data_IF_565794245659
#
_entry.id   IF_565794245659
#
_cell.length_a   1.000
_cell.length_b   1.000
_cell.length_c   1.000
_cell.angle_alpha   90.00
_cell.angle_beta   90.00
_cell.angle_gamma   90.00
#
_symmetry.space_group_name_H-M   'P 1'
#
loop_
_entity.id
_entity.type
_entity.pdbx_description
1 polymer ?
#
# COMPACT_ATOMS: atom_id res chain seq x y z
N UNK A 1 23.18 -21.60 2.97
CA UNK A 1 21.50 -21.33 3.01
C UNK A 1 21.67 -20.02 1.63
N UNK A 2 21.32 -19.46 1.02
CA UNK A 2 21.48 -18.74 0.11
C UNK A 2 19.97 -17.66 -0.36
N UNK A 3 20.35 -16.58 -0.46
CA UNK A 3 18.95 -15.62 -0.45
C UNK A 3 19.35 -15.23 -2.47
N UNK A 4 19.73 -15.52 -2.74
CA UNK A 4 20.12 -15.73 -4.55
C UNK A 4 18.85 -14.84 -4.96
N UNK A 5 17.83 -15.85 -4.78
CA UNK A 5 16.56 -15.22 -5.42
C UNK A 5 15.56 -14.44 -5.01
N UNK A 6 16.18 -13.41 -4.12
CA UNK A 6 15.38 -12.45 -3.37
C UNK A 6 14.40 -13.30 -2.29
N UNK A 7 14.44 -14.74 -2.05
CA UNK A 7 13.66 -15.13 -0.74
C UNK A 7 14.82 -16.18 -0.33
N UNK A 8 14.29 -16.77 0.62
CA UNK A 8 14.97 -18.39 1.03
C UNK A 8 14.51 -19.52 0.06
N UNK A 9 15.30 -19.66 -0.59
CA UNK A 9 14.69 -20.87 -1.46
C UNK A 9 15.29 -22.69 -0.69
N UNK A 10 14.35 -22.97 0.43
CA UNK A 10 14.50 -23.86 1.32
C UNK A 10 12.81 -24.77 1.21
N UNK A 11 13.46 -26.16 0.91
CA UNK A 11 12.24 -26.85 0.86
C UNK A 11 11.13 -26.88 2.09
N UNK A 12 9.57 -27.46 1.75
CA UNK A 12 9.18 -27.08 2.59
C UNK A 12 8.44 -28.72 2.51
N UNK A 13 8.45 -29.57 3.55
CA UNK A 13 7.92 -30.39 3.63
C UNK A 13 6.52 -30.59 3.50
N UNK A 14 5.57 -31.64 2.44
CA UNK A 14 4.36 -31.60 2.17
C UNK A 14 3.45 -31.59 2.87
N UNK A 15 3.98 -32.42 4.23
CA UNK A 15 2.51 -32.80 5.07
C UNK A 15 3.34 -31.66 6.18
N UNK A 16 3.28 -30.59 5.96
CA UNK A 16 3.79 -29.65 7.56
C UNK A 16 2.39 -29.01 7.54
N UNK A 17 1.83 -28.48 8.34
CA UNK A 17 0.71 -27.50 8.84
C UNK A 17 1.93 -26.28 8.57
N UNK A 18 1.54 -25.07 7.63
CA UNK A 18 2.34 -24.08 8.16
C UNK A 18 1.74 -23.21 8.46
N UNK A 19 0.62 -23.31 8.76
CA UNK A 19 -0.32 -22.17 9.61
C UNK A 19 0.08 -22.40 11.17
N UNK A 20 0.10 -23.65 11.55
CA UNK A 20 0.78 -23.99 12.73
C UNK A 20 1.83 -23.86 13.08
N UNK A 21 3.10 -24.48 12.04
CA UNK A 21 4.72 -24.09 12.44
C UNK A 21 5.13 -22.41 12.39
N UNK A 22 4.10 -22.14 11.69
CA UNK A 22 4.48 -19.98 11.24
C UNK A 22 4.21 -19.68 12.71
N UNK A 23 2.74 -20.52 13.64
CA UNK A 23 2.55 -19.67 14.24
C UNK A 23 3.29 -20.16 15.81
N UNK A 24 4.13 -21.14 15.37
CA UNK A 24 5.24 -21.69 16.84
C UNK A 24 5.80 -20.70 16.53
N UNK A 25 6.76 -20.69 15.04
CA UNK A 25 7.79 -19.46 14.96
C UNK A 25 7.56 -18.10 15.19
N UNK A 26 6.35 -17.57 14.86
CA UNK A 26 5.79 -16.18 15.79
C UNK A 26 6.08 -16.18 17.43
N UNK A 27 5.78 -17.15 18.21
CA UNK A 27 5.95 -17.02 19.37
C UNK A 27 7.47 -17.58 19.90
N UNK A 28 8.08 -18.34 19.32
CA UNK A 28 10.04 -18.35 19.41
C UNK A 28 10.29 -17.17 19.31
N UNK A 29 9.85 -16.53 18.26
CA UNK A 29 10.62 -15.26 17.99
C UNK A 29 10.12 -13.77 18.81
N UNK A 30 9.12 -13.94 18.91
CA UNK A 30 8.60 -12.81 19.28
C UNK A 30 8.36 -12.07 18.30
N UNK A 31 7.73 -12.38 16.86
CA UNK A 31 7.53 -12.20 15.82
C UNK A 31 6.21 -11.39 15.70
N UNK A 32 5.82 -10.64 14.65
CA UNK A 32 4.40 -9.80 14.50
C UNK A 32 4.39 -9.92 12.95
N UNK A 33 2.85 -10.20 12.44
CA UNK A 33 3.47 -10.52 10.67
C UNK A 33 2.42 -9.39 10.44
N UNK A 34 2.55 -8.11 9.59
CA UNK A 34 2.23 -7.19 9.28
C UNK A 34 1.84 -7.39 7.84
N UNK A 35 0.15 -7.55 7.30
CA UNK A 35 -0.25 -7.69 5.93
C UNK A 35 -0.88 -6.72 5.25
N UNK A 36 -0.96 -6.44 3.92
CA UNK A 36 -1.70 -5.14 3.22
C UNK A 36 -2.65 -6.29 2.67
N UNK A 37 -3.60 -5.29 2.72
CA UNK A 37 -5.44 -5.60 2.08
C UNK A 37 -4.93 -6.02 1.04
N UNK A 38 -4.00 -6.27 0.26
CA UNK A 38 -3.56 -6.50 -1.06
C UNK A 38 -3.02 -7.99 -1.29
N UNK A 39 -3.13 -8.86 -0.11
CA UNK A 39 -2.30 -9.90 0.05
C UNK A 39 -3.23 -11.01 -0.44
N UNK A 40 -2.79 -12.11 -0.88
CA UNK A 40 -3.43 -13.72 -0.62
C UNK A 40 -4.68 -13.65 0.64
N UNK A 41 -5.60 -14.13 0.50
CA UNK A 41 -6.39 -14.72 1.16
C UNK A 41 -6.16 -15.37 2.65
N UNK A 42 -4.76 -16.85 1.99
CA UNK A 42 -4.28 -17.60 3.16
C UNK A 42 -3.23 -16.73 4.01
N UNK A 43 -2.78 -15.64 3.74
CA UNK A 43 -1.73 -14.60 4.12
C UNK A 43 -1.79 -13.81 5.10
N UNK A 44 -3.14 -12.95 4.33
CA UNK A 44 -4.35 -12.09 5.45
C UNK A 44 -4.88 -13.45 6.60
N UNK A 45 -5.51 -14.59 6.41
CA UNK A 45 -5.80 -15.07 7.58
C UNK A 45 -4.91 -15.34 8.24
N UNK A 46 -3.41 -15.25 8.36
CA UNK A 46 -2.59 -15.88 9.31
C UNK A 46 -1.64 -14.03 10.18
N UNK A 47 -2.08 -13.38 9.46
CA UNK A 47 -1.71 -11.89 9.93
C UNK A 47 -2.34 -11.53 11.28
N UNK A 48 -1.25 -11.21 12.02
CA UNK A 48 -1.57 -10.68 13.20
C UNK A 48 -2.53 -9.05 13.27
N UNK A 49 -1.86 -8.28 11.93
CA UNK A 49 -2.65 -7.28 11.55
C UNK A 49 -2.68 -7.25 10.12
N UNK A 50 -4.16 -6.68 9.72
CA UNK A 50 -4.19 -6.48 8.43
C UNK A 50 -4.47 -4.63 8.20
N UNK A 51 -4.25 -3.94 7.16
CA UNK A 51 -4.14 -2.61 7.00
C UNK A 51 -3.96 -2.04 5.72
N UNK A 52 -3.94 -0.90 5.51
CA UNK A 52 -3.16 -0.39 4.34
C UNK A 52 -2.03 0.74 4.38
N UNK A 53 -1.36 1.16 3.90
CA UNK A 53 -0.09 1.86 4.37
C UNK A 53 0.05 2.56 5.15
N UNK A 54 -0.48 3.31 5.87
CA UNK A 54 -0.45 4.27 7.03
C UNK A 54 -1.07 3.59 7.71
N UNK A 55 -2.03 2.03 8.25
CA UNK A 55 -2.27 1.47 9.32
C UNK A 55 -1.08 0.56 9.71
N UNK A 56 -0.37 0.20 8.72
CA UNK A 56 0.69 -0.75 8.64
C UNK A 56 1.92 -0.13 9.34
N UNK A 57 2.63 1.06 8.91
CA UNK A 57 3.38 1.85 8.97
C UNK A 57 3.13 2.24 10.76
N UNK A 58 1.61 2.60 11.46
CA UNK A 58 1.69 2.91 12.70
C UNK A 58 1.75 1.46 13.75
N UNK A 59 1.30 0.68 13.11
CA UNK A 59 1.63 -0.88 13.77
C UNK A 59 2.99 -0.85 13.54
N UNK A 60 3.46 -0.67 13.12
CA UNK A 60 5.54 -1.24 12.74
C UNK A 60 5.68 -0.09 13.73
N UNK A 61 5.25 1.10 13.86
CA UNK A 61 6.02 1.76 15.13
C UNK A 61 5.81 1.84 16.61
N UNK A 62 4.23 1.00 16.74
CA UNK A 62 3.87 0.96 17.56
C UNK A 62 4.41 -0.68 18.45
N UNK A 63 4.69 -1.65 17.31
CA UNK A 63 5.04 -3.26 18.05
C UNK A 63 5.55 -3.29 19.00
N UNK A 64 5.51 -3.96 20.19
CA UNK A 64 6.40 -4.51 21.39
C UNK A 64 7.17 -5.83 20.58
N UNK A 65 6.88 -6.43 19.53
CA UNK A 65 7.38 -7.43 18.92
C UNK A 65 9.18 -7.07 18.12
N UNK A 66 9.82 -8.06 18.84
CA UNK A 66 11.06 -8.29 18.23
C UNK A 66 11.82 -8.50 16.59
N UNK A 67 10.65 -8.98 16.06
CA UNK A 67 10.72 -9.36 14.63
C UNK A 67 9.58 -8.55 13.86
N UNK A 68 9.61 -7.86 12.79
CA UNK A 68 8.31 -7.92 11.79
C UNK A 68 8.40 -8.66 10.61
N UNK A 69 7.30 -9.13 10.27
CA UNK A 69 7.46 -10.10 9.15
C UNK A 69 6.60 -9.41 8.35
N UNK A 70 6.76 -8.00 7.36
CA UNK A 70 6.21 -7.52 6.72
C UNK A 70 5.49 -8.07 5.08
N UNK A 71 4.78 -8.54 5.08
CA UNK A 71 3.61 -9.15 4.13
C UNK A 71 2.89 -7.74 2.91
N UNK A 72 4.22 -7.35 2.38
CA UNK A 72 3.18 -6.39 1.22
C UNK A 72 4.83 -6.20 0.06
N UNK A 73 4.87 -4.85 0.05
CA UNK A 73 5.60 -4.68 -1.06
C UNK A 73 6.86 -3.89 -0.52
N UNK A 74 7.92 -4.09 -0.78
CA UNK A 74 9.69 -3.58 -0.45
C UNK A 74 9.17 -2.47 0.46
N UNK A 75 9.14 -1.34 -0.68
CA UNK A 75 8.86 -0.09 0.53
C UNK A 75 7.96 -0.14 1.60
N UNK A 76 7.03 -1.41 1.93
CA UNK A 76 6.51 -0.80 3.40
C UNK A 76 7.17 -1.66 4.30
N UNK A 77 8.29 -2.59 4.06
CA UNK A 77 9.15 -3.33 4.67
C UNK A 77 10.28 -1.98 4.89
N UNK A 78 10.87 -1.27 3.87
CA UNK A 78 11.63 -0.26 4.44
C UNK A 78 11.00 0.92 5.51
N UNK A 79 9.78 1.00 4.86
CA UNK A 79 9.00 1.86 5.88
C UNK A 79 9.03 1.17 7.59
N UNK A 80 8.57 -0.26 7.48
CA UNK A 80 8.31 -0.63 9.10
C UNK A 80 10.19 -0.61 9.59
N UNK A 81 11.34 -0.58 8.77
CA UNK A 81 12.66 -1.07 9.39
C UNK A 81 13.06 0.89 9.77
N UNK A 82 12.42 2.01 8.92
CA UNK A 82 12.65 3.02 9.29
C UNK A 82 12.19 3.50 10.68
N UNK A 83 10.83 3.28 11.04
CA UNK A 83 10.13 3.28 11.55
C UNK A 83 10.30 2.88 13.36
N UNK A 84 11.11 1.31 12.71
CA UNK A 84 11.86 0.62 14.00
C UNK A 84 13.12 0.03 13.38
N UNK A 85 14.21 0.74 13.72
CA UNK A 85 15.37 0.69 13.13
C UNK A 85 15.92 0.23 14.16
N UNK A 86 15.62 -0.75 15.44
CA UNK A 86 16.26 -1.65 16.07
C UNK A 86 15.79 -2.89 16.02
N UNK A 87 14.56 -3.22 15.46
CA UNK A 87 14.01 -4.41 15.36
C UNK A 87 14.45 -5.12 13.51
N UNK A 88 13.94 -6.32 14.24
CA UNK A 88 14.40 -6.97 12.64
C UNK A 88 13.25 -7.12 12.17
N UNK A 89 13.20 -6.28 10.67
CA UNK A 89 12.24 -6.53 9.95
C UNK A 89 12.55 -7.51 8.53
N UNK A 90 11.82 -7.94 8.39
CA UNK A 90 11.94 -9.42 7.58
C UNK A 90 10.68 -9.35 6.26
N UNK A 91 11.04 -9.21 4.82
CA UNK A 91 10.07 -9.43 4.30
C UNK A 91 10.22 -11.09 3.44
N UNK A 92 8.91 -11.54 3.12
CA UNK A 92 9.27 -13.39 2.64
C UNK A 92 9.79 -12.96 0.99
N UNK A 93 9.82 -12.07 0.43
CA UNK A 93 10.27 -11.81 -1.01
C UNK A 93 10.61 -10.71 -1.06
N UNK A 94 12.32 -10.63 -1.53
CA UNK A 94 12.53 -9.16 -1.85
C UNK A 94 12.18 -8.78 -3.23
N UNK A 95 11.78 -9.79 -4.32
CA UNK A 95 10.88 -9.39 -5.58
C UNK A 95 9.69 -9.01 -5.56
N UNK A 96 9.35 -8.90 -3.86
CA UNK A 96 7.94 -7.91 -4.08
C UNK A 96 8.01 -6.56 -4.41
N UNK A 97 8.41 -5.95 -5.46
CA UNK A 97 8.55 -4.17 -6.08
C UNK A 97 7.31 -4.09 -5.76
N UNK A 98 7.11 -2.56 -6.72
CA UNK A 98 6.54 -1.69 -6.88
C UNK A 98 6.32 -0.90 -8.21
N UNK A 99 5.19 -0.81 -9.15
CA UNK A 99 5.88 0.02 -10.62
C UNK A 99 5.89 1.19 -9.70
N UNK A 100 5.20 1.83 -8.98
CA UNK A 100 5.41 3.38 -8.59
C UNK A 100 6.80 3.65 -8.15
N UNK A 101 7.31 2.89 -7.25
CA UNK A 101 8.58 2.74 -6.50
C UNK A 101 8.99 3.02 -7.33
N UNK A 102 9.30 1.95 -8.69
CA UNK A 102 10.95 1.65 -9.67
C UNK A 102 10.14 3.00 -10.73
N UNK A 103 9.50 3.17 -10.80
CA UNK A 103 9.19 4.54 -11.88
C UNK A 103 9.48 5.72 -11.23
N UNK A 104 10.33 6.26 -9.81
CA UNK A 104 10.48 6.99 -9.21
C UNK A 104 11.73 7.02 -8.38
N UNK A 105 12.92 7.10 -9.33
CA UNK A 105 13.78 6.99 -8.52
C UNK A 105 15.01 8.30 -8.21
N UNK A 106 15.22 7.94 -6.95
CA UNK A 106 16.00 9.05 -5.92
C UNK A 106 16.55 9.98 -6.91
N UNK A 107 17.64 9.86 -7.74
CA UNK A 107 18.61 10.64 -8.90
C UNK A 107 17.31 11.39 -9.87
N UNK A 108 16.90 10.79 -10.22
CA UNK A 108 15.23 11.66 -11.24
C UNK A 108 14.65 12.52 -10.17
N UNK A 109 13.98 12.30 -9.18
CA UNK A 109 13.59 12.99 -8.54
C UNK A 109 14.47 14.38 -7.88
N UNK A 110 15.37 13.91 -7.34
CA UNK A 110 16.21 15.03 -7.31
C UNK A 110 16.90 16.08 -8.73
N UNK A 111 16.89 15.55 -9.84
CA UNK A 111 16.81 16.67 -10.47
C UNK A 111 15.40 17.18 -10.99
N UNK A 112 14.32 16.26 -11.01
CA UNK A 112 13.48 17.13 -10.85
C UNK A 112 12.98 18.15 -9.74
N UNK A 113 13.64 17.99 -8.37
CA UNK A 113 13.38 19.32 -7.25
C UNK A 113 13.95 20.52 -7.39
N UNK A 114 15.37 20.24 -8.53
CA UNK A 114 16.25 21.18 -8.67
C UNK A 114 15.70 22.01 -10.10
N UNK A 115 14.97 21.45 -11.07
CA UNK A 115 13.80 22.00 -11.84
C UNK A 115 12.95 22.96 -11.24
N UNK A 116 12.38 22.53 -10.00
CA UNK A 116 11.62 23.50 -9.28
C UNK A 116 11.78 24.25 -8.02
N UNK A 117 12.54 24.96 -7.82
CA UNK A 117 13.40 25.53 -6.97
C UNK A 117 11.75 26.21 -5.85
N UNK A 118 12.40 26.10 -4.45
CA UNK A 118 11.28 26.68 -4.04
C UNK A 118 9.88 25.66 -3.19
N UNK A 119 9.23 24.72 -4.43
CA UNK A 119 8.56 23.69 -4.03
C UNK A 119 8.85 22.89 -2.84
N UNK A 120 7.76 22.40 -1.92
CA UNK A 120 7.88 21.70 -1.19
C UNK A 120 7.45 19.75 -1.78
N UNK A 121 8.31 19.00 -1.72
CA UNK A 121 8.43 17.61 -2.00
C UNK A 121 6.91 16.97 -0.97
N UNK A 122 5.74 16.28 -1.95
CA UNK A 122 5.28 15.65 -1.29
C UNK A 122 5.37 14.29 -1.59
N UNK A 123 5.41 13.34 -1.32
CA UNK A 123 5.98 11.47 -1.61
C UNK A 123 4.80 10.40 -1.38
N UNK A 124 4.00 10.21 -2.07
CA UNK A 124 3.01 9.33 -1.31
C UNK A 124 4.15 7.85 -1.32
N UNK A 125 3.76 7.00 -0.11
CA UNK A 125 4.41 6.15 0.66
C UNK A 125 5.32 5.09 -0.12
N UNK A 126 4.43 4.75 -1.58
CA UNK A 126 4.67 4.04 -2.55
C UNK A 126 6.13 4.29 -3.18
N UNK A 127 7.05 4.75 -2.51
CA UNK A 127 8.54 5.23 -2.76
C UNK A 127 9.49 4.50 -1.61
N UNK A 128 10.89 4.29 -2.29
CA UNK A 128 11.87 3.74 -1.89
C UNK A 128 13.02 4.54 -0.78
N UNK A 129 13.33 4.12 0.08
CA UNK A 129 13.90 5.18 1.76
C UNK A 129 14.79 5.87 0.93
N UNK A 130 15.53 6.17 0.55
CA UNK A 130 16.06 6.87 -0.81
C UNK A 130 15.20 8.17 -1.19
N UNK A 131 14.15 7.96 -1.86
CA UNK A 131 12.82 9.25 -2.03
C UNK A 131 12.52 9.47 -0.78
N UNK A 132 12.06 9.15 -0.19
CA UNK A 132 11.71 9.78 1.20
C UNK A 132 12.91 10.21 1.53
N UNK A 133 13.92 9.89 1.53
CA UNK A 133 15.04 10.86 2.22
C UNK A 133 15.29 12.43 1.74
N UNK A 134 14.41 12.53 0.31
CA UNK A 134 14.50 13.61 -0.62
C UNK A 134 13.00 14.65 -0.17
N UNK A 135 12.02 13.54 0.64
CA UNK A 135 10.56 14.00 0.57
C UNK A 135 10.54 15.20 1.79
N UNK A 136 9.49 16.17 1.94
CA UNK A 136 9.79 16.68 2.92
C UNK A 136 8.12 16.72 3.55
N UNK A 137 7.49 15.78 3.38
CA UNK A 137 6.99 15.01 3.68
C UNK A 137 5.77 13.96 3.28
N UNK A 138 5.63 12.70 3.77
CA UNK A 138 4.93 11.70 2.68
C UNK A 138 3.28 11.46 3.03
N UNK A 139 3.14 11.30 2.21
CA UNK A 139 1.29 10.79 2.34
C UNK A 139 1.09 9.39 2.09
N UNK A 140 -0.48 8.98 1.96
CA UNK A 140 -1.10 7.54 1.76
C UNK A 140 -2.39 8.44 1.19
N UNK A 141 -2.95 7.44 0.53
CA UNK A 141 -4.48 7.81 -0.19
C UNK A 141 -5.63 7.95 0.93
N UNK A 142 -4.81 7.22 2.57
CA UNK A 142 -6.15 8.16 3.04
C UNK A 142 -5.71 9.10 3.82
N UNK A 143 -4.59 9.89 3.75
CA UNK A 143 -4.42 11.15 4.40
C UNK A 143 -3.69 12.25 3.26
N UNK A 144 -3.58 12.08 2.06
CA UNK A 144 -2.97 12.79 1.11
C UNK A 144 -3.81 14.51 1.02
N UNK A 145 -4.89 14.27 0.87
CA UNK A 145 -5.78 15.77 0.71
C UNK A 145 -5.63 16.82 2.13
N UNK A 146 -6.05 16.01 3.33
CA UNK A 146 -6.04 16.87 4.21
C UNK A 146 -4.80 17.40 4.47
N UNK A 147 -3.34 16.41 4.49
CA UNK A 147 -2.16 17.18 4.36
C UNK A 147 -1.91 17.63 3.80
N UNK A 148 -1.79 17.63 2.31
CA UNK A 148 -1.82 18.89 1.09
C UNK A 148 -2.88 19.83 1.73
N UNK A 149 -3.90 20.08 2.28
CA UNK A 149 -5.00 21.24 2.47
C UNK A 149 -4.15 22.06 4.09
N UNK A 150 -3.44 21.34 4.78
CA UNK A 150 -2.53 21.86 5.50
C UNK A 150 -1.96 22.79 5.62
N UNK A 151 -1.21 22.74 4.15
CA UNK A 151 -0.44 23.89 3.76
C UNK A 151 -0.85 25.38 3.64
N UNK A 152 -0.63 26.25 3.44
CA UNK A 152 -0.92 27.83 2.94
C UNK A 152 -0.87 27.23 1.76
N UNK A 153 -1.68 28.35 1.08
CA UNK A 153 -3.12 28.45 -0.43
C UNK A 153 -1.99 28.52 -1.46
N UNK A 154 -0.61 28.98 -1.16
CA UNK A 154 -0.25 29.68 -2.32
C UNK A 154 1.58 28.84 -2.25
N UNK A 155 1.94 28.17 -1.31
CA UNK A 155 2.46 27.18 -1.26
C UNK A 155 2.80 26.24 -2.49
N UNK A 156 3.67 26.21 -3.25
CA UNK A 156 3.85 25.53 -3.87
C UNK A 156 4.78 24.17 -3.41
N UNK A 157 4.25 23.30 -4.50
CA UNK A 157 3.86 21.82 -4.48
C UNK A 157 4.72 20.75 -5.56
N UNK A 158 5.81 19.97 -5.39
CA UNK A 158 5.78 18.33 -6.22
C UNK A 158 5.37 18.00 -5.37
N UNK A 159 4.40 16.69 -6.47
CA UNK A 159 3.84 15.40 -6.37
C UNK A 159 4.19 13.98 -6.96
N UNK A 160 4.77 13.17 -6.14
CA UNK A 160 4.89 12.04 -6.90
C UNK A 160 4.23 10.80 -5.76
N UNK A 161 4.69 9.29 -6.41
CA UNK A 161 5.09 9.04 -7.82
C UNK A 161 4.17 9.46 -8.53
N UNK A 162 2.85 9.08 -7.99
CA UNK A 162 1.54 8.59 -9.03
C UNK A 162 0.61 10.16 -9.30
N UNK A 163 0.47 9.95 -10.49
CA UNK A 163 -0.09 11.12 -11.29
C UNK A 163 -1.84 11.23 -10.50
N UNK A 164 -1.99 10.43 -10.98
CA UNK A 164 -3.68 9.88 -11.05
C UNK A 164 -4.40 10.51 -9.62
N UNK A 165 -3.45 10.04 -8.49
CA UNK A 165 -3.67 10.30 -7.23
C UNK A 165 -3.31 11.93 -6.98
N UNK A 166 -2.10 12.20 -7.48
CA UNK A 166 -1.79 13.86 -7.66
C UNK A 166 -3.15 14.62 -8.49
N UNK A 167 -3.58 14.39 -9.46
CA UNK A 167 -4.27 15.19 -10.64
C UNK A 167 -5.84 14.78 -9.44
N UNK A 168 -6.67 13.90 -8.81
CA UNK A 168 -7.26 13.59 -8.21
C UNK A 168 -7.22 15.10 -6.41
N UNK A 169 -6.14 15.00 -6.05
CA UNK A 169 -5.86 15.97 -4.76
C UNK A 169 -6.31 16.91 -5.49
N UNK A 170 -5.48 17.48 -6.85
CA UNK A 170 -5.44 18.65 -7.22
C UNK A 170 -6.70 19.18 -7.22
N UNK A 171 -7.55 18.10 -8.05
CA UNK A 171 -9.01 18.77 -8.75
C UNK A 171 -9.75 18.67 -6.69
N UNK A 172 -9.63 18.24 -5.78
CA UNK A 172 -10.53 18.45 -4.45
C UNK A 172 -9.65 19.84 -3.79
N UNK A 173 -8.43 19.83 -4.01
CA UNK A 173 -8.12 21.19 -3.24
C UNK A 173 -8.00 22.44 -4.04
N UNK A 174 -8.22 22.52 -5.34
CA UNK A 174 -7.97 23.44 -6.05
C UNK A 174 -6.82 23.68 -6.03
N UNK A 175 -5.71 22.70 -6.21
CA UNK A 175 -4.18 23.14 -6.11
C UNK A 175 -3.75 22.84 -7.49
N UNK A 176 -2.47 23.41 -7.70
CA UNK A 176 -2.00 22.80 -8.99
C UNK A 176 -0.44 22.65 -8.60
N UNK A 177 0.02 21.44 -8.22
CA UNK A 177 1.02 20.82 -7.59
C UNK A 177 1.65 20.10 -9.33
N UNK A 178 2.77 20.52 -9.32
CA UNK A 178 3.56 19.75 -10.32
C UNK A 178 3.54 18.09 -9.73
N UNK A 179 3.27 17.60 -10.85
CA UNK A 179 3.35 15.69 -10.89
C UNK A 179 4.40 15.13 -11.45
N UNK A 180 4.72 14.29 -11.02
CA UNK A 180 5.70 12.73 -11.24
C UNK A 180 4.65 12.16 -11.99
N UNK A 181 5.30 12.27 -13.42
CA UNK A 181 4.37 11.05 -14.35
C UNK A 181 4.43 9.50 -14.23
N UNK A 182 4.37 8.86 -12.83
CA UNK A 182 3.97 8.01 -12.39
C UNK A 182 2.93 7.36 -12.55
N UNK A 183 2.21 5.82 -12.78
CA UNK A 183 1.38 5.68 -12.23
C UNK A 183 1.26 4.16 -11.87
N UNK A 184 0.36 3.49 -11.03
CA UNK A 184 0.20 2.10 -10.73
C UNK A 184 -0.12 1.36 -11.66
N UNK A 185 0.46 0.23 -12.10
CA UNK A 185 0.16 -0.80 -12.98
C UNK A 185 -1.12 -1.55 -13.27
N UNK A 186 -1.73 -1.45 -11.58
CA UNK A 186 -2.78 -2.56 -11.23
C UNK A 186 -4.08 -0.95 -11.57
N UNK A 187 -3.98 0.48 -11.36
CA UNK A 187 -5.13 0.75 -11.44
C UNK A 187 -5.12 1.74 -12.46
N UNK A 188 -3.79 1.59 -13.23
CA UNK A 188 -3.86 2.03 -14.37
C UNK A 188 -4.78 1.03 -15.88
N UNK A 189 -4.81 -0.41 -15.42
CA UNK A 189 -5.47 -0.80 -16.28
C UNK A 189 -6.67 -1.41 -16.19
N UNK A 190 -7.22 -1.02 -14.78
CA UNK A 190 -9.02 -0.88 -15.41
C UNK A 190 -10.14 -0.88 -16.39
N UNK A 191 -10.93 -0.92 -16.88
CA UNK A 191 -11.61 -0.92 -18.07
C UNK A 191 -12.46 0.18 -18.18
N UNK A 192 -12.74 1.06 -18.15
CA UNK A 192 -14.02 2.28 -18.56
C UNK A 192 -14.95 1.23 -18.97
N UNK A 193 -14.72 0.90 -20.19
CA UNK A 193 -16.27 0.28 -20.98
C UNK A 193 -16.74 -1.16 -20.32
N UNK A 194 -15.95 -1.88 -19.54
CA UNK A 194 -16.26 -3.24 -18.78
C UNK A 194 -16.85 -2.38 -17.80
N UNK A 195 -16.17 -1.50 -16.86
CA UNK A 195 -17.17 -0.76 -15.77
C UNK A 195 -18.50 -0.11 -15.89
N UNK A 196 -18.62 0.24 -17.39
CA UNK A 196 -20.22 0.55 -17.95
C UNK A 196 -20.65 -0.64 -17.55
N UNK A 197 -20.15 -1.44 -18.13
CA UNK A 197 -20.91 -2.74 -18.60
C UNK A 197 -21.56 -3.33 -17.39
N UNK A 198 -20.46 -3.68 -16.71
CA UNK A 198 -20.75 -4.29 -15.04
C UNK A 198 -22.45 -2.98 -14.45
N UNK A 199 -21.67 -1.55 -14.51
CA UNK A 199 -23.03 -0.85 -14.10
C UNK A 199 -24.35 -1.14 -14.53
N UNK A 200 -24.44 -1.52 -16.13
CA UNK A 200 -25.69 -2.02 -16.73
C UNK A 200 -26.30 -2.76 -15.97
N UNK A 201 -25.38 -4.46 -16.19
CA UNK A 201 -25.50 -5.31 -15.40
C UNK A 201 -26.23 -5.58 -13.85
N UNK A 202 -25.53 -4.33 -13.25
CA UNK A 202 -26.07 -4.30 -11.61
C UNK A 202 -26.01 -2.64 -11.41
N UNK A 203 -27.54 -2.63 -11.72
CA UNK A 203 -27.90 -0.99 -11.73
C UNK A 203 -28.05 -0.58 -10.15
N UNK A 204 -28.15 -1.15 -9.34
CA UNK A 204 -28.15 -1.07 -7.56
C UNK A 204 -26.80 -1.23 -7.39
N UNK A 205 -25.51 -1.61 -7.95
CA UNK A 205 -24.59 -1.49 -7.42
C UNK A 205 -23.77 0.04 -7.08
N UNK A 206 -23.43 -0.20 -5.93
CA UNK A 206 -22.35 1.40 -5.91
C UNK A 206 -20.90 1.05 -5.82
N UNK A 207 -20.28 1.75 -6.47
CA UNK A 207 -19.20 1.68 -7.42
C UNK A 207 -17.68 2.40 -6.23
N UNK A 208 -17.32 1.44 -6.13
CA UNK A 208 -16.17 2.41 -5.04
C UNK A 208 -14.61 2.02 -6.09
N UNK A 209 -14.04 3.03 -6.09
CA UNK A 209 -12.79 3.33 -6.67
C UNK A 209 -11.68 3.70 -5.85
N UNK A 210 -10.76 3.24 -5.88
CA UNK A 210 -8.95 3.49 -5.63
C UNK A 210 -8.46 5.05 -6.18
N UNK A 211 -7.96 6.34 -5.41
CA UNK A 211 -7.82 7.20 -6.23
C UNK A 211 -6.85 7.36 -7.04
N UNK A 212 -6.09 6.38 -7.34
CA UNK A 212 -4.85 5.85 -7.97
C UNK A 212 -5.44 5.59 -9.79
N UNK A 213 -6.83 5.55 -9.85
CA UNK A 213 -7.52 4.99 -10.95
C UNK A 213 -7.63 6.28 -11.81
N UNK A 214 -7.80 6.26 -13.58
CA UNK A 214 -8.30 7.11 -14.17
C UNK A 214 -9.07 7.63 -13.67
N UNK A 215 -9.15 9.22 -14.08
CA UNK A 215 -10.17 10.04 -13.62
C UNK A 215 -11.32 9.63 -14.78
N UNK A 216 -11.32 9.24 -15.72
CA UNK A 216 -12.65 8.47 -16.51
C UNK A 216 -13.47 7.40 -15.38
N UNK A 217 -13.00 6.73 -14.83
CA UNK A 217 -13.52 5.45 -13.80
C UNK A 217 -13.79 6.39 -12.28
N UNK A 218 -12.91 7.21 -12.17
CA UNK A 218 -13.08 7.63 -10.26
C UNK A 218 -14.61 9.38 -10.84
N UNK A 219 -15.12 9.26 -11.84
CA UNK A 219 -16.23 9.60 -12.46
C UNK A 219 -17.52 9.13 -11.92
N UNK A 220 -17.44 7.67 -12.40
CA UNK A 220 -18.40 6.72 -12.12
C UNK A 220 -18.53 6.20 -10.53
N UNK A 221 -17.15 6.70 -10.25
CA UNK A 221 -17.68 6.00 -8.48
C UNK A 221 -18.46 6.94 -7.60
N UNK A 222 -18.98 5.81 -6.57
CA UNK A 222 -20.49 6.07 -5.46
C UNK A 222 -19.15 6.93 -4.47
N UNK A 223 -17.81 6.23 -4.39
CA UNK A 223 -16.90 6.59 -3.30
C UNK A 223 -15.94 6.63 -3.43
N UNK A 224 -14.68 7.33 -3.43
CA UNK A 224 -13.71 7.61 -3.96
C UNK A 224 -12.99 7.62 -2.37
N UNK A 225 -11.72 6.37 -2.63
CA UNK A 225 -10.95 6.69 -1.21
C UNK A 225 -10.12 5.52 -1.57
N UNK A 226 -8.99 5.69 -0.26
CA UNK A 226 -8.27 4.68 0.46
C UNK A 226 -8.47 3.25 0.64
N UNK A 227 -7.79 2.41 0.30
CA UNK A 227 -8.34 0.65 0.45
C UNK A 227 -9.18 0.70 1.76
N UNK A 228 -8.60 0.94 3.09
CA UNK A 228 -9.39 1.28 4.31
C UNK A 228 -10.61 1.94 4.41
N UNK A 229 -10.93 3.20 3.36
CA UNK A 229 -11.76 3.88 3.35
C UNK A 229 -13.09 3.31 2.63
N UNK A 230 -12.45 2.61 1.92
CA UNK A 230 -13.50 1.66 0.39
C UNK A 230 -14.01 0.67 1.21
N UNK A 231 -13.29 0.22 2.53
CA UNK A 231 -13.95 -0.75 3.24
C UNK A 231 -14.94 -0.42 4.50
N UNK A 232 -14.59 0.63 4.93
CA UNK A 232 -15.33 1.51 6.00
C UNK A 232 -16.96 1.67 5.32
N UNK A 233 -16.67 2.11 3.84
CA UNK A 233 -17.97 2.65 3.13
C UNK A 233 -18.62 1.59 3.41
N UNK A 234 -18.66 0.47 2.86
CA UNK A 234 -18.68 -0.86 2.07
C UNK A 234 -19.79 -1.24 3.79
N UNK A 235 -18.76 -1.26 4.89
CA UNK A 235 -19.75 -1.92 6.47
C UNK A 235 -20.65 -0.86 6.26
N UNK A 236 -20.68 0.47 6.53
CA UNK A 236 -21.57 1.15 6.81
C UNK A 236 -22.79 1.69 6.04
N UNK A 237 -22.47 1.08 4.26
CA UNK A 237 -23.68 1.64 3.61
C UNK A 237 -24.90 0.52 3.83
N UNK A 238 -26.08 0.76 3.02
CA UNK A 238 -27.23 0.21 3.21
C UNK A 238 -27.27 -0.39 2.15
N UNK A 239 -26.25 -0.15 1.11
CA UNK A 239 -26.23 -0.85 -0.26
C UNK A 239 -25.63 -2.42 -0.20
N UNK A 240 -26.24 -3.28 -0.88
CA UNK A 240 -26.35 -5.01 -1.20
C UNK A 240 -25.19 -4.69 -2.11
N UNK A 241 -24.53 -4.30 -2.99
CA UNK A 241 -23.62 -4.75 -4.08
C UNK A 241 -22.88 -3.95 -3.70
N UNK A 242 -21.55 -4.21 -4.61
CA UNK A 242 -20.71 -2.96 -4.93
C UNK A 242 -19.77 -3.41 -6.30
N UNK A 243 -19.23 -2.94 -6.76
CA UNK A 243 -18.04 -2.98 -7.79
C UNK A 243 -17.02 -2.12 -7.52
N UNK A 244 -16.01 -3.01 -7.38
CA UNK A 244 -14.94 -2.55 -6.35
C UNK A 244 -13.78 -2.32 -7.67
N UNK A 245 -13.18 -1.35 -7.53
CA UNK A 245 -12.54 -0.48 -8.66
C UNK A 245 -11.11 -0.13 -7.65
N UNK A 246 -10.59 -1.79 -7.26
CA UNK A 246 -9.07 -1.75 -6.98
C UNK A 246 -8.39 -2.45 -6.88
N UNK A 247 -7.40 -3.13 -6.18
CA UNK A 247 -6.96 -4.38 -5.92
C UNK A 247 -7.93 -5.28 -5.49
N UNK A 248 -7.84 -6.39 -5.93
CA UNK A 248 -9.43 -7.83 -5.51
C UNK A 248 -8.61 -8.32 -3.60
N UNK A 249 -7.24 -8.05 -3.59
CA UNK A 249 -7.17 -8.67 -2.72
C UNK A 249 -8.09 -8.10 -1.12
N UNK A 250 -8.31 -6.87 -1.46
CA UNK A 250 -9.04 -6.17 -0.83
C UNK A 250 -10.51 -6.93 -0.17
N UNK A 251 -10.96 -7.80 -1.43
CA UNK A 251 -12.22 -8.31 -1.25
C UNK A 251 -12.00 -9.96 -0.11
N UNK A 252 -11.66 -9.80 0.73
CA UNK A 252 -11.04 -11.09 1.74
C UNK A 252 -12.30 -9.83 2.78
N UNK A 253 -11.10 -8.81 3.14
CA UNK A 253 -12.24 -8.09 4.40
C UNK A 253 -12.94 -7.67 3.95
N UNK A 254 -13.26 -7.48 2.64
CA UNK A 254 -15.08 -7.21 2.56
C UNK A 254 -16.19 -7.77 2.88
N UNK A 255 -15.96 -9.18 2.27
CA UNK A 255 -16.43 -10.21 2.44
C UNK A 255 -16.19 -10.63 4.02
N UNK A 256 -15.44 -10.82 4.54
CA UNK A 256 -15.79 -11.08 5.99
C UNK A 256 -16.37 -10.05 6.83
N UNK A 257 -16.19 -9.01 6.43
CA UNK A 257 -16.71 -7.68 7.17
C UNK A 257 -17.95 -7.52 6.93
N UNK A 258 -18.66 -7.82 5.85
CA UNK A 258 -20.02 -7.65 4.95
C UNK A 258 -20.44 -9.27 4.28
N UNK A 259 -20.61 -10.54 5.50
CA UNK A 259 -20.42 -11.33 4.43
C UNK A 259 -22.62 -11.84 4.09
N UNK A 260 -22.73 -10.55 4.11
CA UNK A 260 -24.96 -11.03 3.77
C UNK A 260 -24.48 -9.46 2.45
N UNK A 261 -23.46 -9.02 1.81
CA UNK A 261 -23.21 -8.00 0.83
C UNK A 261 -22.07 -8.81 -0.57
N UNK A 262 -22.74 -8.29 -1.42
CA UNK A 262 -21.79 -8.88 -2.86
C UNK A 262 -20.92 -8.07 -3.24
N UNK A 263 -19.80 -7.99 -3.46
CA UNK A 263 -18.42 -7.65 -4.09
C UNK A 263 -17.94 -7.73 -5.51
N UNK A 264 -18.27 -7.26 -5.89
CA UNK A 264 -17.85 -7.43 -7.84
C UNK A 264 -16.55 -6.78 -7.83
N UNK A 265 -15.34 -7.54 -8.44
CA UNK A 265 -14.43 -6.81 -8.78
C UNK A 265 -14.36 -6.37 -10.25
N UNK A 266 -13.84 -5.28 -10.41
CA UNK A 266 -13.80 -4.52 -11.83
C UNK A 266 -12.53 -4.84 -12.29
N UNK A 267 -13.02 -5.76 -13.61
CA UNK A 267 -12.33 -6.27 -14.60
C UNK A 267 -11.10 -4.97 -15.36
N UNK A 268 -9.94 -5.71 -15.42
CA UNK A 268 -9.16 -5.03 -16.47
C UNK A 268 -9.20 -4.89 -17.98
N UNK A 269 -8.79 -4.06 -18.69
CA UNK A 269 -8.94 -3.92 -19.99
C UNK A 269 -8.36 -5.52 -20.65
N UNK A 270 -7.59 -5.61 -20.35
CA UNK A 270 -6.71 -7.05 -20.66
C UNK A 270 -8.25 -8.27 -20.42
N UNK A 271 -8.33 -8.98 -21.05
CA UNK A 271 -9.47 -10.17 -20.75
C UNK A 271 -9.01 -11.34 -20.17
N UNK A 272 -7.68 -11.34 -20.31
CA UNK A 272 -7.30 -12.61 -19.46
C UNK A 272 -7.60 -12.80 -18.16
N UNK A 273 -7.85 -11.86 -17.55
CA UNK A 273 -8.34 -12.22 -15.89
C UNK A 273 -9.17 -11.54 -15.05
N UNK A 274 -10.11 -12.05 -14.71
CA UNK A 274 -11.47 -11.30 -14.33
C UNK A 274 -11.40 -10.12 -13.32
N UNK A 275 -10.21 -10.28 -12.43
CA UNK A 275 -10.03 -9.19 -11.67
C UNK A 275 -8.00 -8.61 -11.70
N UNK A 276 -8.14 -7.18 -11.12
CA UNK A 276 -6.71 -6.91 -11.07
C UNK A 276 -6.52 -7.23 -10.01
N UNK A 277 -4.99 -8.14 -9.94
CA UNK A 277 -4.31 -8.54 -9.31
C UNK A 277 -2.76 -7.81 -9.09
N UNK A 278 -2.37 -7.68 -7.90
CA UNK A 278 -0.77 -6.64 -8.07
C UNK A 278 0.08 -8.02 -7.71
N UNK A 279 0.73 -8.72 -8.97
CA UNK A 279 1.84 -9.13 -9.35
C UNK A 279 2.84 -9.76 -7.76
N UNK A 280 3.12 -8.39 -7.57
CA UNK A 280 3.78 -8.25 -6.28
C UNK A 280 3.40 -8.54 -5.24
N UNK A 281 2.83 -8.04 -4.67
CA UNK A 281 1.74 -8.71 -3.41
C UNK A 281 1.67 -10.03 -3.43
N UNK A 282 1.41 -10.82 -4.46
CA UNK A 282 0.77 -12.23 -4.64
C UNK A 282 2.28 -13.02 -4.40
N UNK A 283 3.74 -12.31 -4.50
CA UNK A 283 4.50 -13.20 -4.60
C UNK A 283 4.75 -13.26 -2.88
N UNK A 284 4.21 -13.01 -1.74
CA UNK A 284 4.30 -13.54 -0.80
C UNK A 284 3.49 -14.76 -0.46
N UNK A 285 3.63 -16.02 0.16
CA UNK A 285 3.07 -17.58 0.22
C UNK A 285 3.39 -18.16 1.59
N UNK A 286 2.80 -18.41 1.77
CA UNK A 286 2.31 -19.47 3.44
C UNK A 286 4.23 -20.15 3.24
N UNK A 287 4.51 -20.58 2.43
CA UNK A 287 5.93 -21.60 2.35
C UNK A 287 7.42 -20.27 2.57
N UNK A 288 7.04 -19.10 1.70
CA UNK A 288 7.78 -18.06 1.97
C UNK A 288 7.98 -17.91 3.32
N UNK A 289 6.69 -17.13 4.06
CA UNK A 289 6.70 -16.98 5.49
C UNK A 289 7.15 -17.57 5.99
N UNK A 290 6.96 -18.82 6.50
CA UNK A 290 7.69 -19.82 7.00
C UNK A 290 8.98 -19.70 7.07
N UNK A 291 9.60 -20.02 5.73
CA UNK A 291 11.16 -19.84 5.54
C UNK A 291 11.75 -18.46 5.93
N UNK A 292 10.92 -17.59 5.80
CA UNK A 292 11.52 -16.40 6.26
C UNK A 292 11.34 -16.16 7.45
N UNK A 293 10.50 -16.71 8.83
CA UNK A 293 10.56 -16.89 10.00
C UNK A 293 11.72 -18.07 10.59
N UNK A 294 11.61 -18.80 9.92
CA UNK A 294 12.66 -20.01 10.21
C UNK A 294 14.19 -19.42 10.52
N UNK A 295 14.60 -18.88 9.26
CA UNK A 295 15.38 -18.53 9.03
C UNK A 295 16.04 -17.26 8.98
N UNK A 296 15.08 -16.66 9.32
CA UNK A 296 15.24 -14.80 10.06
C UNK A 296 15.87 -14.21 8.52
N UNK A 297 15.53 -14.53 7.14
CA UNK A 297 16.07 -14.07 5.75
C UNK A 297 14.58 -14.14 5.37
N UNK A 298 14.64 -13.47 3.56
CA UNK A 298 15.38 -11.89 4.03
C UNK A 298 15.22 -11.01 4.65
N UNK A 299 16.60 -9.94 5.43
CA UNK A 299 15.99 -9.03 6.35
C UNK A 299 16.18 -7.63 5.62
N UNK A 300 15.19 -6.43 5.72
CA UNK A 300 15.59 -5.12 5.37
C UNK A 300 16.93 -4.76 5.89
N UNK A 301 17.72 -3.94 5.23
CA UNK A 301 18.69 -3.44 5.66
C UNK A 301 18.82 -2.07 5.43
N UNK A 302 18.93 -0.74 6.04
CA UNK A 302 18.90 0.01 5.66
C UNK A 302 19.97 1.31 6.39
N UNK A 303 20.75 1.60 5.71
CA UNK A 303 21.96 2.50 6.79
C UNK A 303 21.13 3.56 8.05
N UNK A 304 22.14 3.67 8.76
CA UNK A 304 21.65 4.63 9.50
C UNK A 304 21.44 5.99 9.68
N UNK A 305 22.33 6.62 8.47
CA UNK A 305 22.31 8.12 7.71
C UNK A 305 20.81 8.22 7.05
N UNK A 306 20.42 6.88 6.11
CA UNK A 306 19.17 7.02 5.31
C UNK A 306 17.85 6.66 6.11
N UNK A 307 18.06 6.22 7.30
CA UNK A 307 16.88 6.03 8.11
C UNK A 307 16.98 7.28 9.09
N UNK A 308 17.79 7.69 9.54
CA UNK A 308 17.39 9.02 10.04
C UNK A 308 16.87 10.32 9.00
N UNK A 309 17.39 10.31 8.14
CA UNK A 309 16.46 11.46 6.55
C UNK A 309 15.15 10.91 6.25
N UNK A 310 15.03 9.19 6.24
CA UNK A 310 13.49 9.26 5.55
C UNK A 310 12.70 8.72 6.94
N UNK A 311 13.05 8.91 7.87
CA UNK A 311 12.11 8.83 9.22
C UNK A 311 11.36 10.20 9.18
N UNK A 312 11.98 11.41 8.59
CA UNK A 312 11.63 12.60 9.05
C UNK A 312 10.24 13.27 8.51
N UNK A 313 10.22 12.67 6.98
CA UNK A 313 8.95 13.22 6.38
C UNK A 313 7.91 12.04 6.90
N UNK A 314 7.90 10.87 7.26
CA UNK A 314 7.02 9.83 7.71
C UNK A 314 6.40 10.54 8.87
N UNK A 315 7.53 11.07 10.06
CA UNK A 315 7.52 11.58 11.26
C UNK A 315 6.11 12.67 11.00
N UNK A 316 6.61 13.39 10.42
CA UNK A 316 5.63 14.89 9.61
C UNK A 316 4.04 14.25 9.34
N UNK A 317 4.21 13.45 8.54
CA UNK A 317 2.94 12.56 8.01
C UNK A 317 2.39 12.04 9.25
N UNK A 318 2.91 11.56 10.29
CA UNK A 318 2.05 10.79 10.95
C UNK A 318 1.69 12.04 12.38
N UNK A 319 2.26 12.53 12.66
CA UNK A 319 2.37 14.26 13.23
C UNK A 319 0.96 15.36 12.45
N UNK A 320 0.95 15.34 11.50
CA UNK A 320 -0.05 15.92 11.15
C UNK A 320 -1.22 15.57 10.83
N UNK A 321 -1.34 14.23 10.49
CA UNK A 321 -2.60 13.20 10.69
C UNK A 321 -3.12 13.24 12.34
N UNK A 322 -2.02 12.78 12.99
CA UNK A 322 -2.50 12.99 14.41
C UNK A 322 -3.19 14.64 14.96
N UNK A 323 -2.34 15.22 14.64
CA UNK A 323 -3.15 17.10 14.41
C UNK A 323 -4.56 17.12 13.94
N UNK A 324 -4.60 16.78 12.89
CA UNK A 324 -5.83 16.25 12.15
C UNK A 324 -7.02 15.23 12.74
N UNK A 325 -6.81 14.83 13.50
CA UNK A 325 -7.52 13.46 14.14
C UNK A 325 -8.07 12.34 13.25
N UNK A 326 -7.37 12.44 12.20
CA UNK A 326 -7.02 10.91 11.19
C UNK A 326 -6.45 10.20 12.07
N UNK A 327 -6.01 10.17 12.87
CA UNK A 327 -5.25 8.63 13.63
C UNK A 327 -4.94 9.35 15.37
N UNK A 328 -5.22 8.21 15.68
CA UNK A 328 -4.64 8.08 17.46
C UNK A 328 -3.65 8.61 18.07
#
# INVERSE_FOLDING_TARGET
MTVDKGYVDAPVEEVLNLVEEIAKLKKEKNAVILAHYYQRDEVQAIADFIGDSLALAQKAAQTDADVIVSCGVNFMGETAKILSPRKKVLVPDLNAGCSLADSCKAADLQRFIDENPGHIVISYANTTAEVKALTDVVVTSSNACQIVESFPKDQKMIFGPDRNLGNYINSLTGRQMKLWDGACMVHEKFSLEKLIGLKQQYPEAKVLAHPECKKSLLVLADKVGSTKGLLDYAVKSDARQFIVVTESGILYEMKKACPDKEFIPAPPDDSTCACNECFYMRLNTLEKIYNCLKYEAPEIKISEDLCERAVRPINKMLDISKQLGLIK
#
